data_IF_683896972372
#
_entry.id   IF_683896972372
#
_cell.length_a   1.000
_cell.length_b   1.000
_cell.length_c   1.000
_cell.angle_alpha   90.00
_cell.angle_beta   90.00
_cell.angle_gamma   90.00
#
_symmetry.space_group_name_H-M   'P 1'
#
loop_
_entity.id
_entity.type
_entity.pdbx_description
1 polymer ?
#
# COMPACT_ATOMS: atom_id res chain seq x y z
N UNK A 1 53.21 44.80 22.16
CA UNK A 1 51.80 44.78 22.84
C UNK A 1 50.69 44.15 21.87
N UNK A 2 49.85 43.70 22.30
CA UNK A 2 48.47 42.72 21.35
C UNK A 2 48.75 41.69 20.34
N UNK A 3 48.55 40.57 21.03
CA UNK A 3 48.32 39.13 20.23
C UNK A 3 47.58 39.26 18.89
N UNK A 4 47.79 37.98 18.33
CA UNK A 4 46.88 37.51 16.82
C UNK A 4 45.81 37.16 16.61
N UNK A 5 44.83 37.55 15.87
CA UNK A 5 43.55 37.13 15.70
C UNK A 5 43.69 36.81 13.66
N UNK A 6 43.82 35.56 13.97
CA UNK A 6 43.14 34.70 12.96
C UNK A 6 41.90 34.89 11.92
N UNK A 7 42.27 35.59 10.55
CA UNK A 7 40.75 35.60 10.14
C UNK A 7 41.24 34.77 8.77
N UNK A 8 41.08 33.45 9.25
CA UNK A 8 40.86 32.20 7.95
C UNK A 8 39.62 32.78 7.01
N UNK A 9 39.70 33.36 5.46
CA UNK A 9 38.88 33.38 4.63
C UNK A 9 38.93 32.34 3.74
N UNK A 10 38.43 31.32 3.72
CA UNK A 10 37.96 30.27 2.62
C UNK A 10 37.21 31.11 1.55
N UNK A 11 37.86 31.55 0.19
CA UNK A 11 37.24 31.77 -0.93
C UNK A 11 37.05 30.35 -1.51
N UNK A 12 35.73 30.36 -2.23
CA UNK A 12 35.42 29.11 -2.29
C UNK A 12 35.14 29.75 -3.88
N UNK A 13 35.36 29.43 -4.81
CA UNK A 13 35.69 29.12 -6.18
C UNK A 13 34.39 29.47 -6.62
N UNK A 14 33.37 30.19 -7.56
CA UNK A 14 32.62 30.36 -7.92
C UNK A 14 32.36 29.00 -9.50
N UNK A 15 31.49 28.19 -9.43
CA UNK A 15 31.58 27.55 -10.52
C UNK A 15 30.80 28.10 -11.99
N UNK A 16 32.23 28.43 -13.18
CA UNK A 16 31.75 28.90 -14.04
C UNK A 16 30.49 27.91 -14.74
N UNK A 17 29.66 28.19 -15.09
CA UNK A 17 28.45 27.39 -15.68
C UNK A 17 28.74 27.40 -17.40
N UNK A 18 28.98 26.02 -17.48
CA UNK A 18 28.89 25.42 -18.67
C UNK A 18 27.55 24.91 -19.01
N UNK A 19 26.71 25.59 -19.86
CA UNK A 19 25.33 25.24 -20.82
C UNK A 19 25.11 24.20 -20.72
N UNK A 20 24.38 23.36 -19.31
CA UNK A 20 23.32 22.26 -19.82
C UNK A 20 21.89 23.30 -19.92
N UNK A 21 21.82 22.46 -21.21
CA UNK A 21 20.00 22.93 -22.05
C UNK A 21 19.15 22.97 -20.84
N UNK A 22 18.60 24.23 -20.28
CA UNK A 22 17.23 24.11 -19.17
C UNK A 22 16.70 23.61 -19.90
N UNK A 23 15.56 22.08 -19.40
CA UNK A 23 14.90 21.61 -19.80
C UNK A 23 13.79 22.57 -19.32
N UNK A 24 12.79 23.42 -19.95
CA UNK A 24 11.64 24.17 -19.75
C UNK A 24 10.94 23.88 -18.36
N UNK A 25 10.45 25.23 -17.83
CA UNK A 25 10.11 24.63 -16.11
C UNK A 25 8.77 24.27 -16.58
N UNK A 26 8.95 23.03 -16.29
CA UNK A 26 7.35 22.08 -16.19
C UNK A 26 6.42 22.85 -16.89
N UNK A 27 6.23 22.14 -17.81
CA UNK A 27 5.00 22.27 -19.10
C UNK A 27 4.12 22.12 -17.71
N UNK A 28 2.46 23.39 -16.89
CA UNK A 28 2.20 22.87 -16.33
C UNK A 28 0.86 21.55 -17.41
N UNK A 29 0.67 21.20 -16.78
CA UNK A 29 -0.48 19.99 -17.91
C UNK A 29 -1.99 20.98 -18.35
N UNK A 30 -2.03 20.68 -19.75
CA UNK A 30 -3.19 21.99 -20.18
C UNK A 30 -4.50 21.46 -18.98
N UNK A 31 -5.82 22.07 -19.05
CA UNK A 31 -6.79 21.87 -18.49
C UNK A 31 -7.56 20.68 -19.03
N UNK A 32 -7.27 20.39 -20.30
CA UNK A 32 -7.71 19.07 -20.54
C UNK A 32 -6.76 17.72 -21.03
N UNK A 33 -5.37 17.95 -20.53
CA UNK A 33 -4.50 16.77 -19.94
C UNK A 33 -4.85 16.35 -18.22
N UNK A 34 -5.02 17.52 -18.13
CA UNK A 34 -5.22 17.03 -16.19
C UNK A 34 -6.67 16.16 -16.45
N UNK A 35 -7.78 16.44 -17.29
CA UNK A 35 -9.29 16.42 -17.06
C UNK A 35 -8.86 14.70 -17.49
N UNK A 36 -8.07 14.46 -18.94
CA UNK A 36 -7.88 13.32 -19.28
C UNK A 36 -7.28 12.04 -18.04
N UNK A 37 -6.17 12.70 -16.99
CA UNK A 37 -5.33 12.42 -16.35
C UNK A 37 -6.41 11.58 -15.44
N UNK A 38 -6.99 12.47 -14.57
CA UNK A 38 -7.92 11.86 -13.82
C UNK A 38 -9.01 11.01 -14.35
N UNK A 39 -9.42 10.89 -15.33
CA UNK A 39 -10.41 10.03 -15.48
C UNK A 39 -9.46 8.71 -15.64
N UNK A 40 -8.38 8.96 -16.50
CA UNK A 40 -7.37 7.33 -16.59
C UNK A 40 -7.39 6.91 -15.32
N UNK A 41 -6.75 7.83 -14.67
CA UNK A 41 -6.59 7.58 -12.96
C UNK A 41 -7.37 6.74 -12.30
N UNK A 42 -8.84 7.39 -12.29
CA UNK A 42 -9.99 6.48 -11.94
C UNK A 42 -10.38 5.47 -12.10
N UNK A 43 -10.41 5.50 -13.27
CA UNK A 43 -10.49 4.00 -14.32
C UNK A 43 -9.84 3.14 -13.59
N UNK A 44 -8.24 3.29 -13.28
CA UNK A 44 -7.20 2.24 -13.14
C UNK A 44 -7.99 2.01 -11.12
N UNK A 45 -7.90 2.74 -10.64
CA UNK A 45 -8.57 3.03 -9.22
C UNK A 45 -9.54 2.17 -9.14
N UNK A 46 -10.65 2.25 -9.74
CA UNK A 46 -11.72 1.40 -9.62
C UNK A 46 -11.55 -0.03 -10.25
N UNK A 47 -10.81 -0.16 -11.37
CA UNK A 47 -10.47 -1.48 -11.94
C UNK A 47 -10.05 -2.39 -10.72
N UNK A 48 -8.86 -1.56 -10.11
CA UNK A 48 -7.92 -2.37 -8.85
C UNK A 48 -9.31 -2.45 -7.78
N UNK A 49 -9.96 -2.13 -7.51
CA UNK A 49 -11.48 -2.03 -6.67
C UNK A 49 -11.89 -3.40 -6.86
N UNK A 50 -12.11 -3.32 -7.99
CA UNK A 50 -12.72 -4.63 -8.92
C UNK A 50 -12.28 -5.61 -8.83
N UNK A 51 -10.62 -5.83 -9.53
CA UNK A 51 -10.06 -6.81 -8.77
C UNK A 51 -10.36 -7.38 -7.25
N UNK A 52 -10.05 -6.29 -6.64
CA UNK A 52 -9.56 -6.82 -5.01
C UNK A 52 -11.07 -7.87 -4.60
N UNK A 53 -12.61 -7.25 -4.98
CA UNK A 53 -13.58 -7.34 -4.88
C UNK A 53 -13.69 -9.53 -5.70
N UNK A 54 -13.23 -9.43 -6.82
CA UNK A 54 -13.14 -10.45 -7.23
C UNK A 54 -12.44 -11.60 -6.64
N UNK A 55 -10.76 -11.36 -5.80
CA UNK A 55 -10.16 -11.93 -5.29
C UNK A 55 -11.02 -12.08 -3.68
N UNK A 56 -11.85 -11.32 -3.35
CA UNK A 56 -12.75 -11.52 -2.34
C UNK A 56 -13.83 -13.10 -2.26
N UNK A 57 -14.21 -12.63 -3.54
CA UNK A 57 -15.05 -13.87 -3.97
C UNK A 57 -14.81 -15.32 -3.94
N UNK A 58 -13.55 -15.40 -4.99
CA UNK A 58 -12.79 -16.51 -5.18
C UNK A 58 -12.35 -17.18 -3.36
N UNK A 59 -11.72 -16.61 -2.72
CA UNK A 59 -11.35 -16.68 -1.46
C UNK A 59 -12.49 -17.54 -0.42
N UNK A 60 -13.24 -16.69 -0.23
CA UNK A 60 -14.47 -16.71 0.22
C UNK A 60 -16.09 -18.03 0.11
N UNK A 61 -15.71 -19.40 0.65
CA UNK A 61 -16.45 -20.39 0.00
C UNK A 61 -17.94 -19.86 0.11
N UNK A 62 -18.19 -19.11 1.14
CA UNK A 62 -20.26 -19.06 0.82
C UNK A 62 -20.45 -17.64 -0.55
N UNK A 63 -19.39 -17.29 -1.29
CA UNK A 63 -19.68 -16.23 -2.11
C UNK A 63 -19.90 -16.72 -3.50
N UNK A 64 -19.05 -18.02 -3.52
CA UNK A 64 -19.42 -18.46 -5.21
C UNK A 64 -20.31 -18.71 -5.83
N UNK A 65 -21.12 -18.84 -4.76
CA UNK A 65 -22.77 -18.89 -5.47
C UNK A 65 -23.69 -18.13 -5.58
N UNK A 66 -23.59 -16.55 -4.94
CA UNK A 66 -24.53 -16.04 -4.49
C UNK A 66 -24.31 -14.63 -5.24
N UNK A 67 -25.39 -13.80 -5.24
CA UNK A 67 -25.56 -12.51 -5.92
C UNK A 67 -24.19 -11.65 -5.16
N UNK A 68 -23.79 -11.13 -6.34
CA UNK A 68 -22.38 -10.38 -5.78
C UNK A 68 -22.58 -8.86 -5.77
N UNK A 69 -23.43 -8.33 -4.65
CA UNK A 69 -23.44 -7.40 -4.10
C UNK A 69 -21.94 -6.39 -3.29
N UNK A 70 -21.37 -5.70 -3.28
CA UNK A 70 -20.54 -5.02 -2.64
C UNK A 70 -20.49 -5.48 -1.39
N UNK A 71 -21.12 -5.05 -0.87
CA UNK A 71 -21.55 -5.30 0.89
C UNK A 71 -22.12 -6.40 1.32
N UNK A 72 -22.99 -6.95 0.45
CA UNK A 72 -22.86 -8.68 0.93
C UNK A 72 -21.08 -9.42 0.77
N UNK A 73 -20.43 -8.53 -0.15
CA UNK A 73 -19.19 -9.53 0.25
C UNK A 73 -18.41 -9.39 0.99
N UNK A 74 -18.09 -7.67 1.38
CA UNK A 74 -17.36 -7.37 2.65
C UNK A 74 -18.28 -8.21 3.95
N UNK A 75 -19.56 -8.14 4.16
CA UNK A 75 -20.27 -8.72 4.97
C UNK A 75 -19.52 -10.40 5.34
N UNK A 76 -19.73 -11.07 3.96
CA UNK A 76 -19.29 -12.31 4.33
C UNK A 76 -18.13 -12.64 4.40
N UNK A 77 -16.99 -11.70 3.83
CA UNK A 77 -15.58 -11.74 4.21
C UNK A 77 -15.38 -11.32 5.27
N UNK A 78 -15.72 -10.41 6.31
CA UNK A 78 -15.61 -10.39 7.29
C UNK A 78 -16.52 -11.54 8.61
N UNK A 79 -17.34 -12.40 7.95
CA UNK A 79 -17.71 -13.20 8.90
C UNK A 79 -16.91 -14.40 8.58
N UNK A 80 -16.60 -14.65 7.33
CA UNK A 80 -15.29 -15.94 7.07
C UNK A 80 -14.26 -15.74 8.22
N UNK A 81 -13.41 -14.66 8.12
CA UNK A 81 -12.30 -14.32 9.05
C UNK A 81 -12.63 -14.35 10.44
N UNK A 82 -13.99 -14.15 11.03
CA UNK A 82 -13.85 -14.26 12.21
C UNK A 82 -14.36 -16.23 12.65
N UNK A 83 -14.71 -16.58 11.56
CA UNK A 83 -15.08 -18.13 11.58
C UNK A 83 -13.28 -18.70 11.44
N UNK A 84 -12.56 -18.50 10.61
CA UNK A 84 -11.51 -18.94 10.59
C UNK A 84 -10.86 -18.68 12.07
N UNK A 85 -10.86 -17.34 12.51
CA UNK A 85 -10.33 -17.37 14.08
C UNK A 85 -10.90 -18.12 14.69
N UNK A 86 -11.72 -18.50 14.88
CA UNK A 86 -12.52 -19.11 15.92
C UNK A 86 -11.95 -20.91 15.36
N UNK A 87 -11.73 -21.09 14.27
CA UNK A 87 -11.10 -22.59 13.80
C UNK A 87 -10.13 -22.67 14.12
N UNK A 88 -9.03 -21.64 13.95
CA UNK A 88 -7.50 -21.80 14.40
C UNK A 88 -7.45 -21.98 15.91
N UNK A 89 -8.29 -21.28 16.69
CA UNK A 89 -8.55 -21.28 18.16
C UNK A 89 -8.56 -22.82 18.79
N UNK A 90 -10.38 -23.20 18.17
CA UNK A 90 -9.86 -24.79 18.14
C UNK A 90 -9.20 -25.71 17.98
N UNK A 91 -8.83 -25.60 17.06
CA UNK A 91 -7.73 -26.08 16.53
C UNK A 91 -6.39 -26.13 17.30
N UNK A 92 -5.62 -25.01 17.88
CA UNK A 92 -4.83 -24.86 18.43
C UNK A 92 -5.14 -25.62 20.04
N UNK A 93 -5.96 -25.62 20.70
CA UNK A 93 -6.60 -26.16 22.32
C UNK A 93 -6.86 -27.62 21.67
N UNK A 94 -6.79 -28.22 20.35
CA UNK A 94 -6.97 -29.69 20.86
C UNK A 94 -5.59 -29.64 20.20
N UNK A 95 -4.72 -29.56 19.54
CA UNK A 95 -3.09 -29.51 20.16
C UNK A 95 -3.05 -29.61 20.88
N UNK A 96 -3.14 -28.43 22.12
CA UNK A 96 -2.67 -29.00 23.25
C UNK A 96 -3.36 -30.09 24.13
N UNK A 97 -4.22 -30.17 23.82
CA UNK A 97 -4.96 -31.26 24.61
C UNK A 97 -4.25 -32.89 24.08
N UNK A 98 -4.15 -32.91 22.81
CA UNK A 98 -3.48 -34.37 22.61
C UNK A 98 -1.68 -34.17 22.82
N UNK A 99 -1.31 -33.20 22.79
CA UNK A 99 -0.08 -32.79 23.47
C UNK A 99 0.38 -33.50 25.06
N UNK A 100 -0.92 -33.19 25.80
CA UNK A 100 -0.61 -33.31 27.25
C UNK A 100 -1.21 -34.94 27.47
N UNK A 101 -1.91 -34.86 26.69
CA UNK A 101 -2.26 -36.83 26.51
C UNK A 101 -1.56 -37.51 26.14
N UNK A 102 -0.41 -37.29 25.26
CA UNK A 102 0.66 -37.87 24.92
C UNK A 102 1.89 -38.06 26.15
N UNK A 103 1.90 -37.00 26.62
CA UNK A 103 3.10 -37.20 27.58
C UNK A 103 3.98 -35.69 26.84
N UNK A 104 4.10 -35.10 26.10
CA UNK A 104 4.80 -34.57 24.95
C UNK A 104 5.20 -32.92 25.85
N UNK A 105 4.62 -32.48 27.18
CA UNK A 105 4.56 -31.38 27.26
C UNK A 105 4.71 -31.45 28.76
#
# INVERSE_FOLDING_TARGET
>A
MGDPANDFKDEIPKPRGSGRGRKPPHELLSDAQKKANHIASEQKRRANIRIGFDQLVDIVPTLSHCHRSESLILQKSADYIRQLVDTKNSLRERVRELQLALGDV
#
